data_IF_853929466522
#
_entry.id   IF_853929466522
#
_cell.length_a   1.000
_cell.length_b   1.000
_cell.length_c   1.000
_cell.angle_alpha   90.00
_cell.angle_beta   90.00
_cell.angle_gamma   90.00
#
_symmetry.space_group_name_H-M   'P 1'
#
loop_
_entity.id
_entity.type
_entity.pdbx_description
1 polymer ?
#
# COMPACT_ATOMS: atom_id res chain seq x y z
N UNK A 1 -23.34 0.30 2.78
CA UNK A 1 -22.84 0.50 3.04
C UNK A 1 -21.52 0.58 4.13
N UNK A 2 -20.29 0.36 3.65
CA UNK A 2 -19.18 0.18 4.39
C UNK A 2 -18.35 1.46 4.93
N UNK A 3 -18.48 1.67 5.91
CA UNK A 3 -17.56 2.66 6.48
C UNK A 3 -16.15 2.38 6.99
N UNK A 4 -15.08 3.13 7.17
CA UNK A 4 -13.49 3.35 6.75
C UNK A 4 -12.83 4.49 7.15
N UNK A 5 -12.59 5.11 8.06
CA UNK A 5 -11.28 6.19 8.40
C UNK A 5 -9.57 5.67 8.25
N UNK A 6 -9.19 5.85 7.60
CA UNK A 6 -7.95 5.62 6.80
C UNK A 6 -7.46 7.44 7.00
N UNK A 7 -6.16 7.44 7.39
CA UNK A 7 -4.86 8.39 7.93
C UNK A 7 -4.44 9.09 5.79
N UNK A 8 -5.01 10.15 5.39
CA UNK A 8 -4.54 10.90 4.28
C UNK A 8 -3.19 10.10 3.55
N UNK A 9 -2.68 10.51 4.56
CA UNK A 9 -1.24 10.26 4.25
C UNK A 9 -0.84 8.64 3.87
N UNK A 10 -1.48 8.12 4.37
CA UNK A 10 -1.19 6.54 3.96
C UNK A 10 -1.41 6.28 2.72
N UNK A 11 -2.56 6.82 2.50
CA UNK A 11 -2.94 6.60 0.79
C UNK A 11 -2.15 7.76 -0.12
N UNK A 12 -1.52 8.87 -0.04
CA UNK A 12 -0.58 9.53 -0.53
C UNK A 12 0.55 8.93 -0.91
N UNK A 13 0.97 8.50 0.53
CA UNK A 13 2.45 7.63 0.65
C UNK A 13 2.47 6.21 -0.48
N UNK A 14 1.79 6.05 -0.61
CA UNK A 14 1.26 4.60 -1.41
C UNK A 14 1.55 4.73 -2.59
N UNK A 15 0.68 6.04 -3.13
CA UNK A 15 0.06 6.31 -4.90
C UNK A 15 2.00 6.90 -5.24
N UNK A 16 2.98 6.91 -4.25
CA UNK A 16 4.63 7.08 -5.16
C UNK A 16 4.74 5.75 -5.50
N UNK A 17 4.47 4.68 -5.18
CA UNK A 17 4.30 2.92 -5.43
C UNK A 17 3.64 2.94 -6.94
N UNK A 18 2.82 3.63 -7.05
CA UNK A 18 1.33 3.30 -8.07
C UNK A 18 1.99 3.88 -9.57
N UNK A 19 2.27 2.76 -10.52
CA UNK A 19 1.85 3.74 -11.99
C UNK A 19 1.25 4.57 -11.96
N UNK A 20 2.25 5.94 -12.98
CA UNK A 20 1.16 6.64 -13.90
C UNK A 20 0.08 6.42 -14.16
N UNK A 21 0.39 5.71 -15.40
CA UNK A 21 -0.51 5.35 -16.53
C UNK A 21 0.52 3.72 -16.81
N UNK A 22 -0.49 2.29 -16.63
CA UNK A 22 0.32 1.25 -16.32
C UNK A 22 -0.93 0.60 -17.80
N UNK A 23 -0.80 -0.39 -18.41
CA UNK A 23 -1.86 -1.08 -19.44
C UNK A 23 -2.64 -1.94 -18.23
N UNK A 24 -1.83 -2.43 -17.53
CA UNK A 24 -2.70 -3.03 -16.00
C UNK A 24 -3.18 -2.53 -15.68
N UNK A 25 -4.45 -1.70 -15.87
CA UNK A 25 -5.39 -0.64 -15.38
C UNK A 25 -5.87 -0.37 -13.88
N UNK A 26 -6.18 -1.61 -13.17
CA UNK A 26 -6.20 -1.98 -11.55
C UNK A 26 -4.76 -1.48 -11.05
N UNK A 27 -3.50 -1.40 -11.49
CA UNK A 27 -2.37 -0.86 -10.77
C UNK A 27 -2.58 0.90 -10.61
N UNK A 28 -3.08 1.38 -11.28
CA UNK A 28 -3.16 3.07 -11.70
C UNK A 28 -3.98 3.45 -10.51
N UNK A 29 -3.23 3.11 -8.95
CA UNK A 29 -3.75 3.44 -7.96
C UNK A 29 -3.48 3.02 -6.31
N UNK A 30 -4.00 3.19 -5.78
CA UNK A 30 -4.17 2.19 -4.47
C UNK A 30 -5.40 1.58 -4.63
N UNK A 31 -5.01 0.57 -3.43
CA UNK A 31 -6.29 -0.76 -3.41
C UNK A 31 -6.04 -0.08 -1.32
N UNK A 32 -8.14 -0.56 -1.59
CA UNK A 32 -7.78 -1.19 0.22
C UNK A 32 -8.78 -2.31 0.30
N UNK A 33 -8.32 -2.73 0.51
CA UNK A 33 -8.62 -4.23 0.70
C UNK A 33 -9.02 -4.73 2.41
N UNK A 34 -9.90 -5.15 2.68
CA UNK A 34 -10.46 -5.90 3.45
C UNK A 34 -11.23 -7.06 3.32
N UNK A 35 -10.55 -8.22 4.16
CA UNK A 35 -10.51 -9.03 4.42
C UNK A 35 -9.77 -10.22 5.85
N UNK A 36 -11.10 -10.67 6.04
CA UNK A 36 -10.48 -11.84 7.97
C UNK A 36 -10.27 -11.16 8.59
N UNK A 37 -10.89 -9.47 9.11
CA UNK A 37 -10.75 -8.63 10.23
C UNK A 37 -9.25 -8.02 10.15
N UNK A 38 -8.57 -7.70 8.86
CA UNK A 38 -7.76 -6.95 8.57
C UNK A 38 -7.62 -6.08 7.39
N UNK A 39 -7.39 -5.24 7.68
CA UNK A 39 -7.47 -3.92 6.56
C UNK A 39 -5.92 -3.34 6.25
N UNK A 40 -6.31 -3.30 4.66
CA UNK A 40 -4.62 -3.84 4.10
C UNK A 40 -5.12 -2.46 2.69
N UNK A 41 -3.84 -1.37 2.77
CA UNK A 41 -3.93 -0.29 1.75
C UNK A 41 -2.40 -0.62 0.69
N UNK A 42 -2.28 -0.89 -0.56
CA UNK A 42 -1.79 -1.17 -1.09
C UNK A 42 -1.27 -0.80 -2.21
N UNK A 43 -0.21 -0.83 -3.36
CA UNK A 43 0.41 -0.09 -4.29
C UNK A 43 1.37 -1.11 -5.30
N UNK A 44 1.01 -0.97 -6.11
CA UNK A 44 2.02 -1.67 -6.91
C UNK A 44 2.80 -1.14 -8.24
N UNK A 45 3.76 -1.28 -9.24
CA UNK A 45 4.21 -1.01 -9.83
C UNK A 45 4.38 -2.29 -10.95
N UNK A 46 4.71 -3.51 -10.01
CA UNK A 46 4.75 -4.73 -10.04
C UNK A 46 6.23 -5.19 -10.22
N UNK A 47 7.68 -3.92 -9.93
CA UNK A 47 8.71 -4.03 -9.87
C UNK A 47 9.04 -3.17 -8.24
N UNK A 48 8.15 -2.69 -7.91
CA UNK A 48 7.90 -2.24 -6.35
C UNK A 48 6.62 -2.43 -5.99
N UNK A 49 6.70 -2.74 -4.43
CA UNK A 49 5.12 -2.88 -4.01
C UNK A 49 5.38 -2.22 -2.33
N UNK A 50 4.21 -1.25 -1.77
CA UNK A 50 4.04 -1.46 -0.65
C UNK A 50 3.27 -1.28 0.21
N UNK A 51 2.53 -2.02 1.26
CA UNK A 51 2.15 -2.46 1.94
C UNK A 51 1.83 -1.53 3.64
N UNK A 52 0.72 -0.86 3.32
CA UNK A 52 0.20 -0.65 5.61
C UNK A 52 -1.23 -1.54 5.78
N UNK A 53 -0.96 -2.09 6.70
CA UNK A 53 -1.96 -3.22 6.69
C UNK A 53 -2.29 -2.72 8.80
N UNK A 54 -3.61 -3.24 8.90
CA UNK A 54 -4.19 -3.21 9.93
C UNK A 54 -4.79 -4.33 10.84
N UNK A 55 -4.75 -5.12 11.69
CA UNK A 55 -5.08 -6.24 12.00
C UNK A 55 -6.67 -5.37 13.02
N UNK A 56 -7.97 -6.32 13.40
CA UNK A 56 -8.50 -5.62 14.23
C UNK A 56 -9.66 -4.87 13.39
N UNK A 57 -10.00 -5.21 11.83
CA UNK A 57 -11.44 -4.78 11.26
C UNK A 57 -12.33 -5.45 11.75
N UNK A 58 -13.35 -4.53 11.93
CA UNK A 58 -14.69 -5.12 12.58
C UNK A 58 -15.63 -5.31 11.54
N UNK A 59 -15.38 -4.44 9.99
CA UNK A 59 -16.18 -4.43 8.94
C UNK A 59 -16.35 -5.73 8.55
N UNK A 60 -17.25 -5.16 7.14
CA UNK A 60 -17.16 -6.55 6.30
C UNK A 60 -16.02 -6.11 5.07
N UNK A 61 -15.67 -8.24 3.87
CA UNK A 61 -14.71 -7.80 3.38
C UNK A 61 -15.45 -7.55 2.30
N UNK A 62 -14.25 -6.13 1.73
CA UNK A 62 -14.57 -5.38 0.35
C UNK A 62 -12.84 -5.68 -0.07
N UNK A 63 -13.31 -4.85 -1.52
CA UNK A 63 -12.07 -4.23 -2.20
C UNK A 63 -12.68 -3.31 -2.88
N UNK A 64 -11.70 -2.07 -2.93
CA UNK A 64 -12.18 -0.72 -3.27
C UNK A 64 -10.20 0.06 -3.74
N UNK A 65 -10.05 0.33 -5.40
CA UNK A 65 -8.88 0.89 -6.18
C UNK A 65 -9.26 2.31 -6.08
N UNK A 66 -8.71 3.08 -5.44
CA UNK A 66 -8.44 4.39 -5.68
C UNK A 66 -7.82 4.64 -6.77
N UNK A 67 -8.30 5.53 -7.98
CA UNK A 67 -7.62 5.99 -8.99
C UNK A 67 -6.60 6.99 -8.33
N UNK A 68 -5.58 7.57 -9.02
CA UNK A 68 -4.48 8.24 -8.62
C UNK A 68 -5.13 9.49 -8.87
N UNK A 69 -6.26 10.04 -9.73
CA UNK A 69 -7.42 10.93 -9.69
C UNK A 69 -8.09 11.17 -8.74
N UNK A 70 -8.35 10.40 -7.96
CA UNK A 70 -9.20 10.38 -6.58
C UNK A 70 -8.05 10.38 -5.79
N UNK A 71 -6.80 10.24 -5.73
CA UNK A 71 -5.80 10.45 -4.90
C UNK A 71 -5.82 11.80 -4.63
N UNK A 72 -5.17 12.47 -6.10
CA UNK A 72 -4.53 13.98 -6.42
C UNK A 72 -5.90 14.72 -5.13
N UNK A 73 -7.58 14.59 -6.19
CA UNK A 73 -8.19 15.13 -5.04
C UNK A 73 -8.42 14.75 -3.53
N UNK A 74 -7.60 14.00 -3.25
CA UNK A 74 -7.41 13.73 -1.28
C UNK A 74 -6.38 14.18 -0.72
N UNK A 75 -5.86 14.66 -1.67
CA UNK A 75 -4.49 15.51 -0.81
C UNK A 75 -4.87 16.45 -0.19
N UNK A 76 -5.67 17.29 -0.55
CA UNK A 76 -6.38 18.45 0.59
C UNK A 76 -6.66 17.87 1.94
N UNK A 77 -6.56 16.63 2.09
CA UNK A 77 -6.59 16.25 3.33
C UNK A 77 -5.25 15.55 4.18
N UNK A 78 -3.94 16.28 2.96
CA UNK A 78 -2.93 15.84 4.10
C UNK A 78 -2.52 15.78 5.26
N UNK A 79 -2.22 14.94 6.00
CA UNK A 79 -2.04 14.93 7.43
C UNK A 79 -3.39 14.75 8.20
N UNK A 80 -4.76 14.65 7.63
CA UNK A 80 -5.78 14.05 8.14
C UNK A 80 -5.79 12.59 7.96
N UNK A 81 -7.14 12.34 8.83
CA UNK A 81 -7.97 11.21 8.19
C UNK A 81 -8.77 11.33 7.26
N UNK A 82 -9.31 10.59 6.57
CA UNK A 82 -10.50 10.46 5.58
C UNK A 82 -11.55 9.59 5.89
N UNK A 83 -12.39 9.77 6.34
CA UNK A 83 -13.68 9.06 6.47
C UNK A 83 -14.55 8.55 4.95
N UNK A 84 -14.45 7.41 4.99
CA UNK A 84 -14.98 6.80 3.86
C UNK A 84 -16.24 6.13 4.12
N UNK A 85 -17.70 6.46 3.03
CA UNK A 85 -18.32 5.75 2.63
C UNK A 85 -18.53 4.87 1.48
N UNK A 86 -18.71 4.25 1.41
CA UNK A 86 -18.40 2.79 0.14
C UNK A 86 -19.74 2.09 0.22
N UNK A 87 -19.73 2.26 -1.04
CA UNK A 87 -21.35 1.80 -1.66
C UNK A 87 -21.05 0.12 -1.83
N UNK A 88 -21.65 -0.83 -1.03
CA UNK A 88 -21.28 -2.59 -1.25
C UNK A 88 -21.89 -2.19 -2.64
N UNK A 89 -21.22 -3.18 -3.19
CA UNK A 89 -20.76 -4.23 -4.34
C UNK A 89 -21.42 -5.40 -4.66
N UNK A 90 -21.61 -5.94 -6.01
CA UNK A 90 -21.18 -7.52 -6.01
C UNK A 90 -19.70 -8.24 -6.01
N UNK A 91 -19.81 -9.27 -5.04
CA UNK A 91 -18.84 -9.55 -4.32
C UNK A 91 -17.56 -8.89 -3.86
N UNK A 92 -18.32 -7.91 -2.84
CA UNK A 92 -17.51 -7.60 -2.20
C UNK A 92 -16.56 -5.87 -2.73
N UNK A 93 -17.34 -5.75 -4.79
CA UNK A 93 -16.11 -4.75 -4.78
C UNK A 93 -16.40 -3.59 -5.07
N UNK A 94 -16.27 -2.30 -4.05
CA UNK A 94 -17.11 -1.39 -4.16
C UNK A 94 -16.05 -0.35 -5.71
N UNK A 95 -17.15 0.06 -6.50
CA UNK A 95 -17.04 0.68 -7.42
C UNK A 95 -17.15 2.36 -7.16
N UNK A 96 -18.18 3.08 -6.31
CA UNK A 96 -17.96 3.95 -5.71
C UNK A 96 -17.85 4.30 -4.36
N UNK A 97 -17.92 5.67 -4.21
CA UNK A 97 -18.49 6.02 -2.83
C UNK A 97 -17.88 7.82 -2.48
N UNK A 98 -17.95 7.78 -1.33
CA UNK A 98 -17.52 9.14 -0.65
C UNK A 98 -16.79 9.21 0.35
N UNK A 99 -15.48 10.27 0.29
CA UNK A 99 -14.48 10.56 0.74
C UNK A 99 -14.54 11.82 1.96
N UNK A 100 -14.66 12.01 2.71
CA UNK A 100 -14.89 13.73 3.37
C UNK A 100 -15.85 14.34 2.51
N UNK A 101 -16.76 13.64 1.59
CA UNK A 101 -17.85 14.65 1.18
C UNK A 101 -17.33 14.54 0.01
N UNK A 102 -16.38 14.31 -1.24
CA UNK A 102 -15.50 14.28 -2.04
C UNK A 102 -16.08 12.79 -2.74
N UNK A 103 -17.34 13.05 -4.13
CA UNK A 103 -17.97 11.91 -4.91
C UNK A 103 -16.96 11.11 -5.31
N UNK A 104 -16.42 9.63 -5.74
CA UNK A 104 -15.38 9.30 -6.60
C UNK A 104 -15.85 8.04 -6.78
N UNK A 105 -14.99 7.61 -8.16
CA UNK A 105 -15.60 6.48 -9.18
C UNK A 105 -13.75 5.32 -8.31
N UNK A 106 -14.39 4.24 -8.24
CA UNK A 106 -13.25 2.97 -7.62
C UNK A 106 -12.96 2.66 -9.23
N UNK A 107 -11.80 2.29 -9.66
CA UNK A 107 -11.12 1.43 -10.58
C UNK A 107 -11.79 0.07 -10.84
N UNK A 108 -12.81 -0.58 -11.51
CA UNK A 108 -13.03 -1.23 -11.92
C UNK A 108 -11.53 -2.56 -12.23
N UNK A 109 -12.03 -3.49 -11.18
CA UNK A 109 -10.78 -3.93 -11.43
C UNK A 109 -10.57 -4.84 -10.52
N UNK A 110 -9.65 -6.17 -10.38
CA UNK A 110 -9.15 -6.81 -8.94
C UNK A 110 -7.91 -6.62 -9.31
N UNK A 111 -7.63 -6.16 -7.88
CA UNK A 111 -6.42 -6.18 -7.37
C UNK A 111 -5.19 -7.49 -7.33
N UNK A 112 -4.25 -7.56 -7.35
CA UNK A 112 -3.39 -8.99 -7.45
C UNK A 112 -3.14 -9.35 -6.27
N UNK A 113 -3.23 -10.27 -6.09
CA UNK A 113 -2.92 -11.15 -4.51
C UNK A 113 -1.22 -11.09 -3.93
N UNK A 114 -1.80 -9.82 -3.36
CA UNK A 114 -0.24 -9.20 -2.74
C UNK A 114 0.66 -9.81 -1.88
N UNK A 115 -0.19 -10.93 -0.94
CA UNK A 115 -0.04 -11.42 0.20
C UNK A 115 1.44 -12.49 -0.34
N UNK A 116 1.28 -13.21 -1.41
CA UNK A 116 2.08 -13.99 -1.55
C UNK A 116 3.91 -13.61 -1.43
N UNK A 117 3.53 -11.99 -1.60
CA UNK A 117 5.19 -11.31 -2.52
C UNK A 117 6.10 -10.89 -0.51
N UNK A 118 4.59 -10.92 0.21
CA UNK A 118 4.73 -10.69 1.59
C UNK A 118 5.45 -11.28 2.25
N UNK A 119 5.46 -12.82 2.52
CA UNK A 119 6.24 -13.87 3.08
C UNK A 119 7.74 -13.86 2.45
N UNK A 120 8.45 -14.36 3.74
CA UNK A 120 9.28 -15.17 3.72
C UNK A 120 10.77 -14.53 3.73
N UNK A 121 10.85 -13.18 4.44
CA UNK A 121 11.87 -12.59 4.27
C UNK A 121 13.16 -12.96 5.96
N UNK A 122 14.09 -13.19 5.56
CA UNK A 122 14.55 -14.32 6.72
C UNK A 122 15.86 -12.75 7.24
N UNK A 123 15.19 -12.21 8.52
CA UNK A 123 16.13 -11.14 8.85
C UNK A 123 17.25 -11.27 9.14
N UNK A 124 17.68 -12.89 9.49
CA UNK A 124 19.30 -13.06 9.72
C UNK A 124 19.89 -13.86 8.32
N UNK A 125 19.64 -13.48 7.21
CA UNK A 125 19.91 -13.69 6.02
C UNK A 125 21.39 -13.19 5.90
N UNK A 126 22.47 -13.87 5.68
CA UNK A 126 23.79 -12.99 5.68
C UNK A 126 24.58 -13.67 4.23
N UNK A 127 23.86 -14.02 3.35
CA UNK A 127 24.34 -14.48 2.09
C UNK A 127 24.53 -13.19 0.63
N UNK A 128 24.62 -12.97 -0.01
CA UNK A 128 24.73 -12.40 -1.59
C UNK A 128 23.60 -11.65 -1.44
N UNK A 129 24.02 -10.27 -1.19
CA UNK A 129 22.47 -9.10 -1.47
C UNK A 129 22.54 -9.39 -2.86
N UNK A 130 21.00 -8.99 -3.18
CA UNK A 130 20.59 -8.65 -4.21
C UNK A 130 20.99 -7.00 -5.12
N UNK A 131 20.99 -7.25 -6.63
CA UNK A 131 21.43 -6.44 -6.77
C UNK A 131 20.21 -5.27 -7.02
N UNK A 132 20.12 -4.16 -6.79
CA UNK A 132 18.68 -3.40 -6.57
C UNK A 132 19.26 -2.05 -7.83
N UNK A 133 17.63 -1.74 -8.50
CA UNK A 133 17.34 -0.73 -9.02
C UNK A 133 17.75 0.56 -8.18
N UNK A 134 18.56 1.83 -8.44
CA UNK A 134 18.14 2.89 -7.63
C UNK A 134 17.08 4.01 -7.60
N UNK A 135 16.70 3.63 -8.67
CA UNK A 135 15.51 4.56 -9.07
C UNK A 135 13.95 3.85 -8.62
N UNK A 136 14.29 2.92 -8.59
CA UNK A 136 13.00 2.06 -7.44
C UNK A 136 13.13 2.26 -6.23
N UNK A 137 14.41 2.34 -5.39
CA UNK A 137 14.96 2.20 -4.33
C UNK A 137 14.45 4.09 -4.07
N UNK A 138 14.58 4.72 -4.94
CA UNK A 138 14.42 5.82 -4.64
C UNK A 138 12.75 6.42 -4.77
N UNK A 139 11.62 5.64 -4.84
CA UNK A 139 10.18 5.81 -4.93
C UNK A 139 10.39 5.71 -2.98
N UNK A 140 10.76 5.24 -2.44
CA UNK A 140 10.43 4.46 -0.94
C UNK A 140 10.97 6.27 -0.38
N UNK A 141 12.00 6.83 -0.48
CA UNK A 141 12.06 7.73 0.01
C UNK A 141 11.30 9.18 -0.09
N UNK A 142 10.63 8.70 -1.00
CA UNK A 142 8.96 9.65 -1.41
C UNK A 142 8.02 8.98 -0.58
N UNK A 143 7.86 8.38 -0.85
CA UNK A 143 7.04 7.67 0.44
C UNK A 143 7.20 8.27 1.78
N UNK A 144 8.40 7.33 2.25
CA UNK A 144 8.96 8.02 3.62
C UNK A 144 8.25 9.55 4.08
N UNK A 145 8.96 10.07 2.89
CA UNK A 145 8.94 11.75 3.03
C UNK A 145 6.96 12.04 3.63
N UNK A 146 6.48 11.18 2.68
CA UNK A 146 4.79 11.92 2.73
C UNK A 146 4.39 11.12 3.98
N UNK A 147 4.01 9.95 4.14
CA UNK A 147 4.42 9.52 6.04
C UNK A 147 4.81 10.53 7.19
N UNK A 148 5.92 11.18 6.36
CA UNK A 148 5.82 12.64 7.69
C UNK A 148 6.58 11.67 8.81
N UNK A 149 6.16 13.05 9.66
CA UNK A 149 6.49 12.35 11.31
C UNK A 149 5.59 11.60 12.47
N UNK A 150 5.40 10.76 11.31
CA UNK A 150 4.49 9.43 11.93
C UNK A 150 5.68 8.02 12.38
N UNK A 151 5.19 7.30 12.59
CA UNK A 151 6.13 6.29 13.23
C UNK A 151 6.49 5.82 12.08
N UNK A 152 6.16 6.07 10.84
CA UNK A 152 7.39 5.63 10.05
C UNK A 152 8.16 6.34 9.27
N UNK A 153 8.01 7.50 9.96
CA UNK A 153 9.58 8.11 9.63
C UNK A 153 11.08 7.27 10.03
N UNK A 154 12.20 7.66 9.71
CA UNK A 154 13.20 7.76 9.90
C UNK A 154 13.75 6.59 9.08
N UNK A 155 14.88 5.56 9.67
CA UNK A 155 15.82 4.78 8.79
C UNK A 155 14.82 3.42 8.84
N UNK A 156 15.04 2.55 7.68
CA UNK A 156 14.07 1.76 7.04
C UNK A 156 15.22 0.89 6.64
N UNK A 157 15.27 -0.42 6.97
CA UNK A 157 15.97 -1.67 6.58
C UNK A 157 15.70 -2.35 5.40
N UNK A 158 16.98 -2.89 4.73
CA UNK A 158 16.06 -4.10 3.53
C UNK A 158 16.54 -4.86 3.88
N UNK A 159 15.63 -6.12 3.88
CA UNK A 159 15.99 -7.96 4.38
C UNK A 159 15.91 -8.37 3.20
N UNK A 160 17.28 -8.62 2.77
CA UNK A 160 17.50 -9.33 1.62
C UNK A 160 17.10 -11.31 1.83
N UNK A 161 16.95 -11.80 0.68
CA UNK A 161 16.56 -13.21 0.78
C UNK A 161 17.04 -14.09 -0.21
N UNK A 162 18.60 -13.52 -0.82
CA UNK A 162 19.61 -14.18 -2.20
C UNK A 162 19.22 -12.94 -3.27
N UNK A 163 20.42 -13.51 -4.12
CA UNK A 163 20.38 -12.20 -5.27
C UNK A 163 19.68 -12.12 -6.09
N UNK A 164 18.52 -12.99 -6.58
CA UNK A 164 17.60 -13.23 -7.52
C UNK A 164 16.64 -13.02 -6.65
N UNK A 165 16.26 -12.78 -5.22
CA UNK A 165 15.03 -12.90 -4.49
C UNK A 165 14.32 -11.73 -4.61
N UNK A 166 13.02 -11.34 -4.07
CA UNK A 166 12.86 -9.39 -3.73
C UNK A 166 12.97 -9.48 -2.54
N UNK A 167 13.63 -7.94 -1.81
CA UNK A 167 13.82 -7.53 -0.93
C UNK A 167 13.07 -6.62 -0.48
N UNK A 168 12.95 -7.07 0.78
CA UNK A 168 12.11 -6.45 1.70
C UNK A 168 12.22 -5.15 2.24
N UNK A 169 11.81 -3.84 2.29
CA UNK A 169 11.62 -2.97 2.54
C UNK A 169 11.14 -2.11 3.93
N UNK A 170 11.74 -2.41 5.30
CA UNK A 170 11.46 -2.61 6.45
C UNK A 170 11.73 -1.19 7.15
N UNK A 171 10.21 -0.91 8.19
CA UNK A 171 10.82 -0.45 9.13
C UNK A 171 10.22 -0.87 10.68
N UNK A 172 10.91 -1.06 11.20
CA UNK A 172 12.10 -1.92 12.39
C UNK A 172 10.61 -1.63 13.17
N UNK A 173 9.67 -1.28 13.82
CA UNK A 173 9.11 -0.90 15.08
C UNK A 173 7.52 -0.47 15.08
N UNK A 174 6.94 -1.88 14.63
CA UNK A 174 5.58 -1.92 14.44
C UNK A 174 4.93 -3.54 14.86
N UNK A 175 5.00 -3.32 16.41
CA UNK A 175 4.23 -5.04 16.85
C UNK A 175 3.76 -4.91 17.73
N UNK A 176 2.54 -3.41 17.75
CA UNK A 176 1.62 -3.37 18.58
C UNK A 176 -0.08 -3.90 17.90
N UNK A 177 -0.82 -4.61 18.24
CA UNK A 177 -2.21 -5.36 17.86
C UNK A 177 -2.43 -4.20 17.24
N UNK A 178 -3.61 -4.13 16.61
CA UNK A 178 -4.39 -3.02 16.29
C UNK A 178 -3.76 -1.61 15.90
N UNK A 179 -2.19 -1.57 14.96
CA UNK A 179 -2.11 -0.58 14.90
C UNK A 179 -1.38 -0.85 13.43
N UNK A 180 -1.51 0.27 12.44
CA UNK A 180 -0.74 0.42 11.04
C UNK A 180 0.64 -0.58 10.94
N UNK A 181 0.87 -1.25 9.64
CA UNK A 181 2.16 -1.87 9.60
C UNK A 181 2.83 -1.59 8.63
N UNK A 182 3.58 -1.39 8.48
CA UNK A 182 4.45 -1.20 7.37
C UNK A 182 5.19 -2.27 6.21
N UNK A 183 4.98 -2.85 4.83
CA UNK A 183 5.75 -3.57 4.79
C UNK A 183 5.89 -2.98 2.93
N UNK A 184 6.86 -3.17 2.28
CA UNK A 184 7.72 -2.56 1.31
C UNK A 184 8.55 -4.14 0.35
N UNK A 185 8.09 -4.15 -0.60
CA UNK A 185 8.82 -4.70 -1.59
C UNK A 185 10.14 -4.17 -2.77
N UNK A 186 10.92 -4.75 -3.37
CA UNK A 186 11.14 -4.14 -4.40
C UNK A 186 12.39 -5.64 -4.83
N UNK A 187 12.10 -5.66 -6.33
CA UNK A 187 12.10 -6.81 -7.21
C UNK A 187 13.91 -6.57 -7.53
N UNK A 188 14.64 -7.44 -7.29
CA UNK A 188 16.11 -7.48 -7.69
C UNK A 188 16.30 -6.87 -9.67
N UNK A 189 17.54 -6.45 -9.89
CA UNK A 189 17.83 -6.53 -11.25
C UNK A 189 17.69 -8.13 -11.41
N UNK A 190 17.28 -8.19 -12.58
CA UNK A 190 17.43 -9.83 -13.40
C UNK A 190 19.03 -9.46 -14.16
N UNK A 191 19.68 -10.19 -13.48
CA UNK A 191 21.17 -10.38 -14.57
C UNK A 191 20.88 -11.29 -15.65
#
# INVERSE_FOLDING_TARGET
>A
MIKVTIPANYLLALQHLAPKKEVRYYLNGVAIIAKSGKISLVATDGKVMGCLSKTDYEGKDFSCILSNETLKSLSIFKGKEVDFVLHDGADGFVLKGIANGLVFDAIDGKFPDFERVLHGYNHAYNGQAAQLDIELLSKFTSVAKTLGNTKFAGNWRLLHNGASNSVGVYKSDATETGEWVWYGVIMPLRA
#
